data_IF_693472819969
#
_entry.id   IF_693472819969
#
_cell.length_a   1.000
_cell.length_b   1.000
_cell.length_c   1.000
_cell.angle_alpha   90.00
_cell.angle_beta   90.00
_cell.angle_gamma   90.00
#
_symmetry.space_group_name_H-M   'P 1'
#
loop_
_entity.id
_entity.type
_entity.pdbx_description
1 polymer ?
#
# COMPACT_ATOMS: atom_id res chain seq x y z
N UNK A 1 -18.43 7.11 32.29
CA UNK A 1 -17.03 6.75 33.03
C UNK A 1 -16.59 5.84 32.73
N UNK A 2 -16.81 5.22 31.68
CA UNK A 2 -16.10 3.87 31.20
C UNK A 2 -14.31 4.26 30.42
N UNK A 3 -14.23 5.20 29.32
CA UNK A 3 -13.01 5.50 29.36
C UNK A 3 -11.98 5.27 29.44
N UNK A 4 -11.40 6.31 31.14
CA UNK A 4 -10.38 5.37 31.74
C UNK A 4 -9.87 4.17 31.28
N UNK A 5 -11.07 2.95 32.16
CA UNK A 5 -10.69 1.46 31.92
C UNK A 5 -10.12 0.84 30.58
N UNK A 6 -10.64 1.63 29.75
CA UNK A 6 -10.60 0.92 27.89
C UNK A 6 -9.14 1.78 27.57
N UNK A 7 -8.63 2.91 27.98
CA UNK A 7 -7.45 3.42 27.68
C UNK A 7 -6.72 2.30 28.09
N UNK A 8 -6.72 2.32 29.52
CA UNK A 8 -5.75 1.21 30.36
C UNK A 8 -5.46 -0.13 29.31
N UNK A 9 -6.97 -0.64 29.44
CA UNK A 9 -6.80 -1.83 28.62
C UNK A 9 -6.36 -2.12 26.89
N UNK A 10 -6.07 -0.66 26.36
CA UNK A 10 -5.34 -0.11 25.31
C UNK A 10 -4.33 -0.51 25.28
N UNK A 11 -3.61 0.52 26.15
CA UNK A 11 -1.86 0.17 26.43
C UNK A 11 -1.74 -1.21 26.93
N UNK A 12 -2.47 -2.11 27.44
CA UNK A 12 -1.91 -3.66 27.42
C UNK A 12 -2.32 -4.33 26.17
N UNK A 13 -2.93 -4.18 25.51
CA UNK A 13 -3.32 -4.75 24.01
C UNK A 13 -2.05 -4.57 23.09
N UNK A 14 -1.48 -2.96 23.51
CA UNK A 14 -0.60 -2.65 22.83
C UNK A 14 0.92 -3.37 22.92
N UNK A 15 1.12 -3.34 24.11
CA UNK A 15 2.39 -4.13 25.15
C UNK A 15 2.68 -5.28 24.18
N UNK A 16 0.94 -6.35 24.26
CA UNK A 16 1.21 -7.37 23.26
C UNK A 16 1.12 -7.34 21.81
N UNK A 17 0.52 -6.53 21.53
CA UNK A 17 0.22 -6.95 19.71
C UNK A 17 1.96 -6.29 19.32
N UNK A 18 3.25 -5.87 19.82
CA UNK A 18 4.53 -5.91 19.28
C UNK A 18 4.59 -5.08 18.16
N UNK A 19 3.33 -4.15 18.51
CA UNK A 19 3.33 -2.48 17.24
C UNK A 19 3.08 -3.07 15.95
N UNK A 20 2.23 -4.30 15.79
CA UNK A 20 1.19 -4.63 14.39
C UNK A 20 0.38 -3.51 14.47
N UNK A 21 -0.62 -3.56 15.01
CA UNK A 21 -1.59 -2.43 14.94
C UNK A 21 -1.24 -1.24 15.74
N UNK A 22 -1.98 0.28 14.76
CA UNK A 22 -2.07 1.24 15.08
C UNK A 22 -3.87 1.75 15.07
N UNK A 23 -3.90 2.50 16.32
CA UNK A 23 -4.79 3.31 16.18
C UNK A 23 -5.20 4.37 14.72
N UNK A 24 -6.43 4.36 14.80
CA UNK A 24 -6.72 5.61 13.46
C UNK A 24 -6.36 6.89 13.46
N UNK A 25 -6.28 7.16 14.69
CA UNK A 25 -6.60 8.68 15.54
C UNK A 25 -5.57 8.79 16.47
N UNK A 26 -5.37 10.16 17.10
CA UNK A 26 -4.48 10.50 18.55
C UNK A 26 -6.25 9.60 19.17
N UNK A 27 -5.02 9.06 20.61
CA UNK A 27 -5.98 8.21 21.55
C UNK A 27 -7.27 9.21 22.54
N UNK A 28 -7.19 10.52 22.45
CA UNK A 28 -7.74 11.74 23.14
C UNK A 28 -9.34 11.95 22.39
N UNK A 29 -8.94 11.35 20.66
CA UNK A 29 -9.95 11.52 19.77
C UNK A 29 -11.55 10.67 19.97
N UNK A 30 -10.72 9.32 20.76
CA UNK A 30 -11.31 8.11 21.09
C UNK A 30 -12.36 8.63 22.05
N UNK A 31 -13.77 7.84 21.72
CA UNK A 31 -15.05 8.04 22.92
C UNK A 31 -14.64 6.95 23.48
N UNK A 32 -15.73 6.47 24.67
CA UNK A 32 -15.85 5.54 24.95
C UNK A 32 -15.85 4.20 24.51
N UNK A 33 -17.13 4.16 24.08
CA UNK A 33 -17.24 3.28 22.99
C UNK A 33 -16.54 3.05 21.94
N UNK A 34 -15.79 3.98 21.07
CA UNK A 34 -14.83 3.48 20.47
C UNK A 34 -13.54 2.74 21.02
N UNK A 35 -13.29 2.79 21.55
CA UNK A 35 -11.91 2.36 22.47
C UNK A 35 -12.64 1.22 22.64
N UNK A 36 -13.44 0.83 23.55
CA UNK A 36 -14.22 -0.23 23.71
C UNK A 36 -14.18 -1.71 22.53
N UNK A 37 -14.35 -0.76 21.28
CA UNK A 37 -14.67 -1.69 20.12
C UNK A 37 -13.17 -1.99 19.66
N UNK A 38 -12.21 -0.54 19.37
CA UNK A 38 -10.79 -1.12 19.54
C UNK A 38 -9.76 -2.69 20.50
N UNK A 39 -10.85 -2.61 21.77
CA UNK A 39 -9.97 -3.20 22.31
C UNK A 39 -10.65 -4.44 22.36
N UNK A 40 -11.92 -4.41 21.94
CA UNK A 40 -12.44 -6.20 21.61
C UNK A 40 -11.61 -6.49 20.53
N UNK A 41 -11.57 -5.72 19.76
CA UNK A 41 -10.92 -6.38 17.88
C UNK A 41 -9.76 -7.28 18.11
N UNK A 42 -8.91 -6.06 18.85
CA UNK A 42 -7.56 -6.84 19.20
C UNK A 42 -7.40 -7.31 19.94
N UNK A 43 -8.44 -7.38 21.34
CA UNK A 43 -8.05 -8.86 21.73
C UNK A 43 -8.96 -10.26 21.28
N UNK A 44 -9.95 -9.82 20.03
CA UNK A 44 -10.24 -10.97 19.73
C UNK A 44 -9.50 -11.65 18.40
N UNK A 45 -9.04 -10.73 18.32
CA UNK A 45 -7.84 -10.87 16.75
C UNK A 45 -6.30 -12.07 17.73
N UNK A 46 -5.86 -11.55 19.26
CA UNK A 46 -5.16 -12.38 19.25
C UNK A 46 -5.60 -13.62 19.64
N UNK A 47 -7.00 -13.81 20.40
CA UNK A 47 -7.21 -15.36 20.62
C UNK A 47 -7.50 -16.00 19.47
N UNK A 48 -7.83 -15.34 18.63
CA UNK A 48 -7.53 -16.10 16.73
C UNK A 48 -6.20 -16.97 17.05
N UNK A 49 -5.62 -15.80 17.00
CA UNK A 49 -3.91 -16.23 16.46
C UNK A 49 -3.46 -17.17 18.02
N UNK A 50 -3.85 -17.45 18.95
CA UNK A 50 -3.94 -18.39 19.43
C UNK A 50 -4.41 -19.82 19.39
N UNK A 51 -5.52 -19.67 19.19
CA UNK A 51 -6.09 -20.96 18.55
C UNK A 51 -5.61 -21.50 17.37
N UNK A 52 -5.13 -23.01 17.45
CA UNK A 52 -4.65 -23.30 16.79
C UNK A 52 -5.46 -24.51 15.76
N UNK A 53 -7.07 -23.84 15.72
CA UNK A 53 -7.57 -24.95 14.81
C UNK A 53 -7.79 -24.24 13.39
N UNK A 54 -7.07 -22.82 13.09
CA UNK A 54 -7.24 -22.15 11.74
C UNK A 54 -8.42 -21.64 11.80
N UNK A 55 -9.67 -21.59 12.40
CA UNK A 55 -10.78 -20.73 12.28
C UNK A 55 -10.26 -19.46 12.31
N UNK A 56 -10.75 -18.56 11.70
CA UNK A 56 -10.51 -17.16 12.11
C UNK A 56 -12.23 -16.40 13.11
N UNK A 57 -11.80 -15.81 13.82
CA UNK A 57 -12.50 -15.17 14.86
C UNK A 57 -13.44 -14.17 14.45
N UNK A 58 -13.05 -13.78 12.89
CA UNK A 58 -14.09 -13.24 12.03
C UNK A 58 -13.77 -13.74 11.34
N UNK A 59 -14.96 -13.78 9.70
CA UNK A 59 -14.43 -13.91 8.47
C UNK A 59 -15.51 -12.90 7.82
N UNK A 60 -14.69 -12.03 6.70
CA UNK A 60 -15.91 -11.16 5.63
C UNK A 60 -14.74 -11.84 4.12
N UNK A 61 -16.15 -11.50 3.17
CA UNK A 61 -16.25 -12.11 1.99
C UNK A 61 -15.82 -10.94 1.57
N UNK A 62 -14.86 -10.30 0.69
CA UNK A 62 -14.75 -9.22 -0.25
C UNK A 62 -14.90 -9.58 -1.50
N UNK A 63 -16.07 -9.28 -2.32
CA UNK A 63 -16.07 -9.71 -3.91
C UNK A 63 -15.78 -8.62 -4.73
N UNK A 64 -14.47 -8.16 -4.73
CA UNK A 64 -13.98 -7.44 -6.16
C UNK A 64 -14.16 -7.93 -7.20
N UNK A 65 -14.93 -7.31 -7.90
CA UNK A 65 -15.78 -7.07 -9.27
C UNK A 65 -14.79 -7.74 -10.11
N UNK A 66 -14.99 -8.65 -10.81
CA UNK A 66 -14.50 -8.92 -11.87
C UNK A 66 -13.95 -7.79 -12.63
N UNK A 67 -12.24 -7.79 -12.90
CA UNK A 67 -11.67 -6.68 -13.68
C UNK A 67 -12.29 -7.34 -15.39
N UNK A 68 -13.27 -5.85 -15.70
CA UNK A 68 -14.09 -6.70 -17.26
C UNK A 68 -12.44 -7.16 -18.03
N UNK A 69 -12.77 -8.09 -18.71
CA UNK A 69 -12.18 -9.02 -19.61
C UNK A 69 -11.90 -8.20 -20.68
N UNK A 70 -10.91 -7.16 -20.52
CA UNK A 70 -10.23 -6.80 -21.34
C UNK A 70 -9.45 -7.87 -22.37
N UNK A 71 -10.05 -7.87 -23.34
CA UNK A 71 -9.45 -9.27 -24.68
C UNK A 71 -7.90 -9.41 -25.04
N UNK A 72 -7.04 -9.15 -23.43
CA UNK A 72 -5.78 -9.48 -23.55
C UNK A 72 -5.62 -10.73 -23.03
N UNK A 73 -5.75 -11.73 -23.24
CA UNK A 73 -5.91 -13.02 -22.29
C UNK A 73 -4.40 -13.70 -22.71
N UNK A 74 -3.50 -12.87 -22.12
CA UNK A 74 -2.14 -13.38 -21.32
C UNK A 74 -2.11 -13.45 -20.05
N UNK A 75 -2.37 -15.12 -19.92
CA UNK A 75 -1.78 -15.81 -18.75
C UNK A 75 -1.82 -15.04 -17.35
N UNK A 76 -2.56 -15.91 -16.84
CA UNK A 76 -2.70 -16.06 -15.00
C UNK A 76 -2.33 -15.15 -13.98
N UNK A 77 -1.90 -14.01 -14.38
CA UNK A 77 -1.40 -13.06 -12.55
C UNK A 77 -2.17 -11.75 -12.67
N UNK A 78 -3.19 -12.19 -12.35
CA UNK A 78 -4.72 -10.61 -11.77
C UNK A 78 -3.93 -10.83 -10.25
N UNK A 79 -2.73 -10.54 -10.33
CA UNK A 79 -2.10 -9.69 -9.17
C UNK A 79 -2.88 -8.77 -8.30
N UNK A 80 -3.97 -9.01 -7.71
CA UNK A 80 -4.60 -8.00 -6.82
C UNK A 80 -3.90 -7.66 -5.70
N UNK A 81 -3.05 -6.83 -5.44
CA UNK A 81 -2.07 -6.76 -4.50
C UNK A 81 -3.35 -5.93 -3.33
N UNK A 82 -3.54 -6.37 -1.94
CA UNK A 82 -3.86 -5.85 -1.29
C UNK A 82 -3.06 -5.64 0.19
N UNK A 83 -3.62 -4.61 0.53
CA UNK A 83 -2.62 -3.96 1.78
C UNK A 83 -3.48 -3.57 3.08
N UNK A 84 -3.40 -3.86 3.96
CA UNK A 84 -4.48 -4.28 5.44
C UNK A 84 -3.61 -2.71 6.15
N UNK A 85 -4.10 -1.29 6.35
CA UNK A 85 -4.24 -0.41 7.33
C UNK A 85 -3.70 -1.12 8.83
N UNK A 86 -2.66 -0.57 9.34
CA UNK A 86 -1.97 -1.13 10.81
C UNK A 86 -3.15 -0.68 11.78
N UNK A 87 -4.31 -0.14 11.24
CA UNK A 87 -5.49 -0.03 12.68
C UNK A 87 -6.20 -1.08 11.94
N UNK A 88 -6.40 -1.91 11.40
CA UNK A 88 -7.41 -3.31 11.29
C UNK A 88 -8.54 -3.17 10.09
N UNK A 89 -8.69 -1.81 10.20
CA UNK A 89 -10.13 -1.16 9.73
C UNK A 89 -10.15 -0.99 8.21
N UNK A 90 -9.08 -0.68 7.55
CA UNK A 90 -8.90 -0.18 5.85
C UNK A 90 -8.59 -1.16 4.85
N UNK A 91 -8.53 -1.78 4.36
CA UNK A 91 -8.35 -2.80 3.29
C UNK A 91 -7.75 -1.58 2.28
N UNK A 92 -6.80 -1.87 1.21
CA UNK A 92 -6.49 -0.98 0.11
C UNK A 92 -6.41 -2.37 -0.97
N UNK A 93 -7.31 -2.11 -1.58
CA UNK A 93 -6.93 -3.49 -2.82
C UNK A 93 -6.54 -2.49 -4.00
N UNK A 94 -5.52 -2.73 -4.89
CA UNK A 94 -4.79 -2.01 -5.99
C UNK A 94 -5.50 -3.21 -6.65
N UNK A 95 -6.24 -2.03 -8.21
CA UNK A 95 -6.42 -2.29 -9.21
C UNK A 95 -5.29 -2.50 -10.24
N UNK A 96 -5.33 -3.23 -11.85
CA UNK A 96 -4.16 -3.64 -12.73
C UNK A 96 -4.50 -2.29 -13.35
N UNK A 97 -5.55 -1.44 -13.32
CA UNK A 97 -5.42 -0.32 -14.20
C UNK A 97 -4.68 0.91 -12.98
N UNK A 98 -4.54 0.96 -11.66
CA UNK A 98 -3.82 1.59 -11.20
C UNK A 98 -4.73 2.39 -10.22
N UNK A 99 -6.13 1.90 -10.46
CA UNK A 99 -7.17 2.61 -9.63
C UNK A 99 -6.52 2.22 -8.04
N UNK A 100 -6.64 2.75 -7.29
CA UNK A 100 -6.84 2.37 -5.74
C UNK A 100 -7.75 2.53 -4.97
N UNK A 101 -8.39 1.18 -4.18
CA UNK A 101 -9.78 1.64 -3.76
C UNK A 101 -9.35 1.52 -2.39
N UNK A 102 -10.51 1.32 -1.53
CA UNK A 102 -10.61 0.67 -0.69
C UNK A 102 -11.66 0.27 0.10
N UNK A 103 -11.59 -0.84 1.24
CA UNK A 103 -12.86 -1.44 1.72
C UNK A 103 -12.81 -0.93 3.30
N UNK A 104 -14.07 -0.40 4.08
CA UNK A 104 -13.97 -0.21 5.46
C UNK A 104 -14.23 -1.59 5.85
N UNK A 105 -13.62 -2.47 6.66
CA UNK A 105 -13.68 -3.44 7.38
C UNK A 105 -14.65 -3.48 8.83
N UNK A 106 -15.26 -2.27 9.07
CA UNK A 106 -16.16 -2.32 10.29
C UNK A 106 -17.55 -1.45 9.42
N UNK A 107 -17.81 -1.18 8.24
CA UNK A 107 -19.05 -1.10 7.85
C UNK A 107 -19.35 -2.23 7.28
N UNK A 108 -21.21 -2.50 7.63
CA UNK A 108 -21.89 -3.67 7.34
C UNK A 108 -22.05 -3.90 6.19
N UNK A 109 -21.73 -2.93 5.12
CA UNK A 109 -22.19 -3.39 3.95
C UNK A 109 -20.63 -3.08 2.88
N UNK A 110 -19.58 -3.80 3.63
CA UNK A 110 -18.19 -3.78 2.89
C UNK A 110 -18.39 -2.64 1.55
N UNK A 111 -18.17 -1.75 0.97
CA UNK A 111 -18.68 -0.98 0.50
C UNK A 111 -17.54 -0.56 -0.30
N UNK A 112 -16.70 -0.95 -1.88
CA UNK A 112 -15.82 -0.46 -2.23
C UNK A 112 -15.66 0.82 -2.51
N UNK A 113 -15.29 1.65 -2.12
CA UNK A 113 -14.88 3.11 -1.81
C UNK A 113 -13.25 3.28 -2.69
N UNK A 114 -13.42 4.35 -3.83
CA UNK A 114 -12.41 4.97 -4.09
C UNK A 114 -11.43 5.76 -4.08
N UNK A 115 -10.08 5.54 -3.38
CA UNK A 115 -9.25 6.72 -2.83
C UNK A 115 -8.66 7.34 -4.06
N UNK A 116 -7.92 7.23 -5.24
CA UNK A 116 -7.64 7.44 -6.53
C UNK A 116 -8.34 7.17 -7.57
N UNK A 117 -9.00 8.02 -7.75
CA UNK A 117 -9.38 8.54 -9.86
C UNK A 117 -7.82 9.30 -10.34
N UNK A 118 -7.41 8.06 -10.76
CA UNK A 118 -6.62 8.59 -11.91
C UNK A 118 -7.43 9.66 -13.02
N UNK A 119 -7.05 10.98 -13.10
CA UNK A 119 -7.68 11.83 -14.11
C UNK A 119 -7.33 11.62 -15.48
N UNK A 120 -6.14 10.79 -15.26
CA UNK A 120 -5.51 10.42 -16.98
C UNK A 120 -6.99 9.40 -17.74
N UNK A 121 -7.20 10.28 -18.93
CA UNK A 121 -7.75 9.23 -19.43
C UNK A 121 -7.29 7.85 -19.68
N UNK A 122 -7.92 6.55 -19.41
CA UNK A 122 -7.74 5.30 -19.29
C UNK A 122 -7.23 5.17 -21.18
N UNK A 123 -5.77 5.15 -20.89
CA UNK A 123 -4.78 3.94 -21.75
C UNK A 123 -5.47 2.81 -21.88
N UNK A 124 -5.95 1.95 -23.00
CA UNK A 124 -6.39 1.09 -22.99
C UNK A 124 -5.72 -0.43 -22.58
N UNK A 125 -4.23 0.23 -22.34
CA UNK A 125 -2.94 -0.88 -21.87
C UNK A 125 -2.17 -0.57 -20.99
N UNK A 126 -2.54 0.67 -19.61
CA UNK A 126 -2.16 0.36 -19.01
C UNK A 126 -1.56 -0.80 -17.92
N UNK A 127 -0.61 -1.45 -17.80
CA UNK A 127 -0.29 -2.58 -17.09
C UNK A 127 0.76 -2.49 -15.80
N UNK A 128 0.07 -2.17 -14.54
CA UNK A 128 0.55 -1.83 -12.93
C UNK A 128 0.88 -3.20 -12.61
N UNK A 129 2.08 -3.29 -12.17
CA UNK A 129 3.02 -4.55 -11.37
C UNK A 129 3.04 -4.45 -9.93
N UNK A 130 3.87 -3.57 -9.75
CA UNK A 130 3.76 -3.64 -8.33
C UNK A 130 3.42 -2.29 -7.03
N UNK A 131 3.64 -2.25 -5.86
CA UNK A 131 2.97 -1.44 -5.52
C UNK A 131 4.35 -1.53 -3.94
N UNK A 132 4.70 -0.52 -3.37
CA UNK A 132 5.21 -0.67 -1.72
C UNK A 132 4.40 0.41 -0.81
N UNK A 133 4.31 -0.10 0.26
CA UNK A 133 3.81 0.82 1.34
C UNK A 133 4.72 1.29 2.60
N UNK A 134 4.99 2.62 2.95
CA UNK A 134 5.71 3.04 4.23
C UNK A 134 4.93 4.12 5.08
N UNK A 135 4.63 3.09 6.12
CA UNK A 135 3.85 3.68 7.54
C UNK A 135 4.98 4.82 8.09
N UNK A 136 5.14 6.36 7.35
CA UNK A 136 5.69 7.13 8.31
C UNK A 136 5.86 7.08 9.46
N UNK A 137 6.15 6.93 10.78
CA UNK A 137 5.75 7.86 12.01
C UNK A 137 5.01 6.72 12.96
N UNK A 138 5.45 6.86 14.05
CA UNK A 138 4.61 5.89 15.28
C UNK A 138 4.11 6.48 16.17
N UNK A 139 3.12 7.67 15.34
CA UNK A 139 1.94 8.60 15.97
C UNK A 139 0.14 8.14 15.35
N UNK A 140 -0.57 7.72 15.99
CA UNK A 140 -1.70 7.31 15.55
C UNK A 140 -2.83 8.49 14.85
N UNK A 141 -2.76 7.82 13.39
CA UNK A 141 -3.86 9.12 12.46
C UNK A 141 -2.86 9.83 11.73
N UNK A 142 -1.66 9.37 11.73
CA UNK A 142 -1.14 9.97 10.97
C UNK A 142 -1.10 9.36 9.12
N UNK A 143 -1.03 10.46 7.99
CA UNK A 143 -0.87 9.51 7.17
C UNK A 143 0.42 8.49 6.92
N UNK A 144 0.38 7.88 5.56
CA UNK A 144 1.12 7.00 5.04
C UNK A 144 1.47 7.09 3.88
N UNK A 145 2.67 6.32 3.37
CA UNK A 145 2.90 6.70 1.95
C UNK A 145 2.88 5.47 1.31
N UNK A 146 2.54 5.42 -0.21
CA UNK A 146 2.48 4.69 -0.92
C UNK A 146 3.85 4.90 -2.15
N UNK A 147 4.37 3.97 -2.63
CA UNK A 147 4.93 3.92 -3.71
C UNK A 147 4.02 2.89 -4.84
N UNK A 148 3.82 3.36 -6.08
CA UNK A 148 2.92 2.78 -7.11
C UNK A 148 3.56 2.56 -8.40
N UNK A 149 4.36 1.79 -8.68
CA UNK A 149 5.24 1.85 -10.45
C UNK A 149 4.05 1.37 -11.28
N UNK A 150 4.21 2.53 -12.24
CA UNK A 150 2.73 2.42 -13.53
C UNK A 150 3.91 2.52 -14.70
N UNK A 151 3.18 1.23 -15.48
CA UNK A 151 3.84 1.68 -16.88
C UNK A 151 2.49 1.43 -18.18
N UNK A 152 2.95 2.60 -18.92
CA UNK A 152 2.03 2.98 -19.83
C UNK A 152 2.59 2.24 -21.22
N UNK A 153 1.93 1.49 -21.75
CA UNK A 153 2.38 1.81 -23.04
C UNK A 153 1.71 2.09 -23.85
N UNK A 154 1.62 3.25 -24.62
CA UNK A 154 0.77 4.08 -25.51
C UNK A 154 0.62 3.36 -26.83
N UNK A 155 -0.35 3.47 -27.52
CA UNK A 155 -0.63 2.72 -28.52
C UNK A 155 0.68 2.67 -29.43
N UNK A 156 0.20 1.31 -29.85
CA UNK A 156 1.72 0.47 -30.65
C UNK A 156 2.36 1.24 -31.88
N UNK A 157 1.81 2.14 -32.54
CA UNK A 157 2.13 2.92 -33.07
C UNK A 157 3.12 3.78 -33.06
N UNK A 158 3.58 4.49 -31.76
CA UNK A 158 4.18 5.94 -30.95
C UNK A 158 5.83 5.24 -30.28
N UNK A 159 5.40 3.91 -30.26
CA UNK A 159 6.57 3.08 -29.30
C UNK A 159 7.23 3.32 -28.16
N UNK A 160 6.71 5.02 -27.45
CA UNK A 160 7.08 5.58 -26.44
C UNK A 160 6.88 4.85 -24.97
N UNK A 161 7.65 3.59 -24.60
CA UNK A 161 6.98 2.89 -23.34
C UNK A 161 6.84 4.52 -22.26
N UNK A 162 6.18 4.77 -21.20
CA UNK A 162 6.30 5.15 -20.21
C UNK A 162 6.53 4.77 -19.14
N UNK A 163 7.64 4.92 -18.05
CA UNK A 163 7.48 4.59 -16.60
C UNK A 163 7.90 5.61 -15.62
N UNK A 164 6.88 5.35 -14.56
CA UNK A 164 6.89 5.92 -13.76
C UNK A 164 7.20 5.43 -12.70
N UNK A 165 7.24 5.97 -10.97
CA UNK A 165 7.01 5.42 -9.91
C UNK A 165 6.92 6.73 -9.17
N UNK A 166 5.31 6.41 -8.63
CA UNK A 166 4.27 7.59 -8.10
C UNK A 166 3.96 7.64 -6.77
N UNK A 167 4.96 8.57 -6.43
CA UNK A 167 4.40 8.29 -4.56
C UNK A 167 3.56 9.48 -4.11
N UNK A 168 2.69 8.46 -3.03
CA UNK A 168 1.34 9.12 -2.48
C UNK A 168 0.98 9.27 -1.45
N UNK A 169 0.85 10.05 -0.72
CA UNK A 169 0.59 10.69 0.78
C UNK A 169 -1.30 10.20 0.75
N UNK A 170 -1.44 9.40 1.87
CA UNK A 170 -2.92 8.41 1.97
C UNK A 170 -2.98 9.24 3.71
N UNK A 171 -4.26 9.69 3.79
CA UNK A 171 -4.81 10.18 5.05
C UNK A 171 -6.26 10.03 5.16
N UNK A 172 -6.30 9.76 6.76
CA UNK A 172 -7.51 9.72 6.93
C UNK A 172 -8.17 10.81 6.86
N UNK A 173 -9.67 10.76 6.42
CA UNK A 173 -10.50 12.30 6.54
C UNK A 173 -11.33 12.14 7.74
N UNK A 174 -11.30 13.53 8.55
CA UNK A 174 -12.35 13.03 9.88
C UNK A 174 -13.04 14.01 9.33
N UNK A 175 -14.91 13.89 9.83
CA UNK A 175 -15.71 14.27 10.46
C UNK A 175 -16.26 14.63 11.94
N UNK A 176 -15.50 15.83 12.09
CA UNK A 176 -15.45 15.82 13.54
C UNK A 176 -14.56 15.06 14.68
N UNK A 177 -15.08 14.20 15.10
CA UNK A 177 -13.73 13.30 16.06
C UNK A 177 -13.28 11.50 14.87
N UNK A 178 -14.27 11.41 14.12
CA UNK A 178 -15.15 10.61 12.96
C UNK A 178 -14.28 10.22 11.79
N UNK A 179 -13.28 9.13 11.72
CA UNK A 179 -12.63 8.75 10.60
C UNK A 179 -14.00 8.27 9.18
N UNK A 180 -13.74 8.93 8.33
CA UNK A 180 -15.15 8.92 7.55
C UNK A 180 -14.56 8.23 5.94
N UNK A 181 -13.51 8.34 5.74
CA UNK A 181 -12.92 8.21 4.08
C UNK A 181 -11.49 7.87 4.69
N UNK A 182 -10.68 8.13 3.32
CA UNK A 182 -9.22 8.28 2.78
C UNK A 182 -8.98 8.70 1.81
N UNK A 183 -8.06 10.11 2.05
CA UNK A 183 -7.85 10.87 0.79
C UNK A 183 -6.36 11.15 0.38
N UNK A 184 -6.27 10.54 -0.75
CA UNK A 184 -4.90 10.54 -1.13
C UNK A 184 -4.53 11.34 -2.52
N UNK A 185 -3.19 12.33 -1.91
CA UNK A 185 -2.05 13.23 -2.75
C UNK A 185 -1.05 12.70 -3.50
N UNK A 186 -1.07 12.72 -5.27
CA UNK A 186 0.27 12.97 -5.68
C UNK A 186 1.30 13.44 -5.36
N UNK A 187 2.56 13.26 -4.09
CA UNK A 187 3.31 13.93 -3.52
C UNK A 187 4.42 13.85 -4.84
N UNK A 188 4.62 12.84 -5.66
CA UNK A 188 5.68 12.80 -6.63
C UNK A 188 5.69 11.70 -7.75
N UNK A 189 6.32 12.35 -8.87
CA UNK A 189 6.10 11.15 -9.89
C UNK A 189 7.81 11.31 -10.45
N UNK A 190 8.38 9.77 -9.81
CA UNK A 190 9.81 9.68 -10.40
C UNK A 190 9.67 9.10 -11.69
N UNK A 191 10.61 9.75 -13.02
CA UNK A 191 10.62 8.40 -14.41
C UNK A 191 11.78 7.34 -13.87
N UNK A 192 11.61 6.12 -14.37
CA UNK A 192 12.08 5.09 -14.61
C UNK A 192 12.73 4.96 -15.99
N UNK A 193 14.13 5.12 -16.02
CA UNK A 193 14.57 4.83 -17.38
C UNK A 193 13.90 3.33 -17.98
N UNK A 194 14.17 3.53 -18.92
CA UNK A 194 13.16 2.30 -20.03
C UNK A 194 14.65 1.41 -20.32
N UNK A 195 15.74 1.47 -20.89
CA UNK A 195 16.87 0.84 -20.81
C UNK A 195 16.73 -0.27 -19.32
N UNK A 196 16.36 0.07 -18.20
CA UNK A 196 16.47 -0.61 -17.25
C UNK A 196 15.88 -1.88 -16.88
N UNK A 197 14.80 -2.49 -17.60
CA UNK A 197 13.65 -2.87 -16.66
C UNK A 197 12.61 -3.79 -17.54
N UNK A 198 12.88 -5.06 -17.56
CA UNK A 198 11.89 -5.89 -17.97
C UNK A 198 11.30 -6.89 -15.92
N UNK A 199 10.48 -6.61 -16.06
CA UNK A 199 9.10 -7.72 -15.64
C UNK A 199 9.16 -7.68 -14.20
N UNK A 200 10.00 -7.56 -13.57
CA UNK A 200 10.28 -8.31 -12.25
C UNK A 200 11.18 -7.00 -10.77
N UNK A 201 10.00 -6.03 -10.09
CA UNK A 201 10.65 -5.11 -9.11
C UNK A 201 9.74 -5.70 -7.85
N UNK A 202 10.65 -6.12 -6.93
CA UNK A 202 10.64 -5.54 -5.53
C UNK A 202 10.79 -4.05 -5.21
N UNK A 203 9.82 -3.23 -4.14
CA UNK A 203 9.70 -2.00 -3.90
C UNK A 203 9.53 -1.97 -2.72
N UNK A 204 10.59 -1.21 -1.71
CA UNK A 204 10.35 -0.76 -0.11
C UNK A 204 10.55 0.62 -0.35
N UNK A 205 9.60 1.35 0.50
CA UNK A 205 9.40 2.82 0.94
C UNK A 205 9.81 2.66 2.22
N UNK A 206 10.58 3.89 2.59
CA UNK A 206 10.95 4.42 4.10
C UNK A 206 11.26 5.77 4.14
N UNK A 207 10.59 6.45 4.48
CA UNK A 207 11.43 7.85 5.45
C UNK A 207 12.06 8.54 4.16
N UNK A 208 11.92 8.98 3.24
CA UNK A 208 12.35 9.84 2.55
C UNK A 208 12.92 9.14 1.11
N UNK A 209 13.09 7.88 1.10
CA UNK A 209 13.53 6.43 0.35
C UNK A 209 12.97 5.29 -0.43
N UNK A 210 13.12 5.18 -1.28
CA UNK A 210 12.56 4.30 -2.36
C UNK A 210 13.65 3.80 -2.80
N UNK A 211 13.72 2.40 -2.38
CA UNK A 211 14.32 0.95 -2.69
C UNK A 211 13.71 0.34 -3.72
N UNK A 212 14.39 -0.04 -4.83
CA UNK A 212 13.32 -0.94 -6.06
C UNK A 212 14.71 -2.08 -6.45
N UNK A 213 14.05 -3.07 -7.20
CA UNK A 213 14.73 -3.99 -7.66
C UNK A 213 15.10 -3.88 -9.05
N UNK A 214 16.16 -3.95 -9.94
CA UNK A 214 15.97 -3.81 -11.04
C UNK A 214 16.63 -4.84 -11.54
N UNK A 215 16.34 -5.05 -13.09
CA UNK A 215 17.18 -6.30 -13.87
C UNK A 215 16.76 -5.39 -15.27
N UNK A 216 18.04 -5.16 -16.04
CA UNK A 216 18.22 -4.53 -17.31
C UNK A 216 17.74 -6.04 -17.77
N UNK A 217 18.67 -7.07 -18.05
CA UNK A 217 18.33 -8.36 -18.03
C UNK A 217 18.45 -9.06 -17.64
N UNK A 218 18.34 -10.68 -17.83
CA UNK A 218 18.66 -12.08 -16.53
C UNK A 218 19.65 -12.01 -16.06
N UNK A 219 20.82 -11.63 -16.02
CA UNK A 219 22.05 -11.93 -15.87
C UNK A 219 22.83 -10.82 -14.74
N UNK A 220 22.13 -9.27 -15.02
CA UNK A 220 22.48 -8.51 -13.79
C UNK A 220 21.24 -7.92 -13.03
N UNK A 221 21.08 -7.92 -11.86
CA UNK A 221 20.67 -7.65 -10.71
C UNK A 221 21.04 -6.64 -9.95
N UNK A 222 20.02 -5.88 -9.36
CA UNK A 222 20.84 -4.74 -8.71
C UNK A 222 19.49 -3.58 -8.06
N UNK A 223 19.78 -3.27 -6.77
CA UNK A 223 18.89 -2.36 -6.02
C UNK A 223 19.38 -1.09 -6.50
N UNK A 224 18.36 -0.11 -7.27
CA UNK A 224 18.08 0.93 -6.82
C UNK A 224 17.65 1.75 -5.95
N UNK A 225 18.49 2.38 -5.09
CA UNK A 225 18.04 3.18 -3.99
C UNK A 225 17.99 5.09 -4.06
N UNK A 226 17.10 5.19 -4.09
CA UNK A 226 16.67 6.33 -4.54
C UNK A 226 16.16 7.38 -3.40
N UNK A 227 16.96 8.92 -2.91
CA UNK A 227 16.04 9.64 -2.12
C UNK A 227 14.99 10.17 -2.98
N UNK A 228 13.63 9.79 -2.99
CA UNK A 228 12.65 10.36 -3.52
C UNK A 228 12.32 11.86 -2.97
N UNK A 229 12.09 12.12 -2.07
CA UNK A 229 12.22 13.43 -1.60
C UNK A 229 12.48 14.51 -1.84
N UNK A 230 14.22 14.51 -2.51
CA UNK A 230 14.94 15.12 -3.17
C UNK A 230 14.53 15.55 -4.77
N UNK A 231 13.94 14.34 -5.38
CA UNK A 231 13.69 14.36 -7.20
C UNK A 231 13.25 15.61 -7.86
N UNK A 232 13.49 16.05 -8.47
CA UNK A 232 12.63 16.91 -9.40
C UNK A 232 11.60 16.46 -10.34
N UNK A 233 10.61 16.75 -10.12
CA UNK A 233 9.35 15.67 -10.77
C UNK A 233 9.59 15.93 -12.36
N UNK A 234 9.73 14.79 -13.31
CA UNK A 234 9.93 14.45 -14.51
C UNK A 234 10.96 14.22 -15.08
N UNK A 235 12.23 14.54 -14.19
CA UNK A 235 13.25 14.57 -14.02
C UNK A 235 13.92 13.03 -13.88
N UNK A 236 15.17 12.60 -15.00
CA UNK A 236 15.72 11.40 -14.93
C UNK A 236 16.93 11.65 -14.05
N UNK A 237 17.55 13.16 -13.90
CA UNK A 237 18.60 13.44 -13.23
C UNK A 237 18.16 13.37 -11.31
N UNK A 238 18.16 12.33 -10.70
CA UNK A 238 18.02 12.47 -9.19
C UNK A 238 18.96 11.56 -8.52
N UNK A 239 19.49 12.47 -7.49
CA UNK A 239 20.24 11.33 -6.78
C UNK A 239 19.84 9.73 -6.45
N UNK A 240 20.54 8.78 -6.60
CA UNK A 240 20.69 7.53 -6.63
C UNK A 240 21.82 6.71 -6.15
N UNK A 241 21.79 5.42 -5.81
CA UNK A 241 22.51 4.23 -5.17
C UNK A 241 22.38 3.28 -6.18
N UNK A 242 23.55 2.70 -6.34
CA UNK A 242 23.15 1.25 -6.93
C UNK A 242 23.89 0.50 -6.29
N UNK A 243 23.16 -1.01 -5.74
CA UNK A 243 24.14 -1.67 -4.55
C UNK A 243 23.90 -3.23 -5.80
N UNK A 244 24.93 -3.46 -5.91
CA UNK A 244 24.96 -4.58 -6.78
C UNK A 244 24.55 -5.79 -6.02
N UNK A 245 23.78 -7.10 -6.45
CA UNK A 245 23.97 -8.33 -5.78
C UNK A 245 24.66 -9.14 -6.13
N UNK A 246 25.71 -9.26 -5.13
CA UNK A 246 26.46 -10.54 -5.67
C UNK A 246 26.54 -11.45 -6.11
N UNK A 247 26.71 -11.91 -7.48
CA UNK A 247 26.44 -13.29 -8.11
C UNK A 247 27.57 -13.70 -7.54
N UNK A 248 28.08 -14.14 -6.58
CA UNK A 248 29.47 -15.24 -6.00
C UNK A 248 29.44 -16.10 -5.71
N UNK A 249 28.58 -17.14 -6.39
CA UNK A 249 28.32 -18.76 -5.39
C UNK A 249 27.55 -19.32 -6.74
N UNK A 250 27.85 -20.11 -7.52
CA UNK A 250 28.73 -21.38 -7.56
C UNK A 250 29.92 -21.35 -8.86
N UNK A 251 30.96 -20.96 -9.12
CA UNK A 251 31.19 -22.24 -9.70
C UNK A 251 32.52 -23.28 -9.37
N UNK A 252 31.91 -25.02 -9.39
CA UNK A 252 32.33 -25.99 -8.86
C UNK A 252 32.01 -26.54 -10.52
#
# INVERSE_FOLDING_TARGET
>A
MARPIWVNLFYKCEHLSSGTLKLEKPLELYSSEELERVVLVWESTQVGWRTHDGIPSRRCTIKVEDVRHTRSACWSEYYRHVYLIPSGRWLLVFQTEGEISYYDLESPHYKKKEVMVHDYIRPANCNIVFFAVDISGSLPGESFRLAQYVREDPDAAEGIIYRAIKIWDIAPVLEGKVVISLHAVCLKTIPVDLEVFDGKLSMSLSDGHLAFGVSPDELVQYICVVEWSLVVDGSLDYPRRILYTSVDAVHF
#
